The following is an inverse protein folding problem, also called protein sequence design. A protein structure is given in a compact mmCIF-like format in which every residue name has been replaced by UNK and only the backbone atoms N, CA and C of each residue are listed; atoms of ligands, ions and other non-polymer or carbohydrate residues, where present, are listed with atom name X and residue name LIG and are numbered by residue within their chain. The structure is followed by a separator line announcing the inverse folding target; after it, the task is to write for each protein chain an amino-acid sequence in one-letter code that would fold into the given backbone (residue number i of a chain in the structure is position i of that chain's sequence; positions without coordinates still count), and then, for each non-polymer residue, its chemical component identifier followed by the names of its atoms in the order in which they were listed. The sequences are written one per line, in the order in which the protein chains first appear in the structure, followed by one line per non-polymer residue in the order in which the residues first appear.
data_IF_884697210335
#
_entry.id   IF_884697210335
#
_cell.length_a   1.000
_cell.length_b   1.000
_cell.length_c   1.000
_cell.angle_alpha   90.00
_cell.angle_beta   90.00
_cell.angle_gamma   90.00
#
_symmetry.space_group_name_H-M   'P 1'
#
loop_
_entity.id
_entity.type
_entity.pdbx_description
1 polymer ?
#
# COMPACT_ATOMS: atom_id res chain seq x y z
N UNK A 1 -10.25 4.96 4.21
CA UNK A 1 -9.74 4.37 3.60
C UNK A 1 -9.45 4.49 1.89
N UNK A 2 -10.96 4.11 1.29
CA UNK A 2 -11.04 4.83 0.24
C UNK A 2 -11.18 5.62 -0.41
N UNK A 3 -12.93 6.47 0.25
CA UNK A 3 -13.82 7.34 -0.29
C UNK A 3 -12.73 8.87 0.07
N UNK A 4 -11.96 8.99 0.92
CA UNK A 4 -10.72 10.37 1.47
C UNK A 4 -9.86 10.26 0.55
N UNK A 5 -9.30 9.69 -0.60
CA UNK A 5 -8.55 9.48 -1.50
C UNK A 5 -9.21 9.69 -2.68
N UNK A 6 -10.65 9.24 -3.15
CA UNK A 6 -11.20 9.76 -4.41
C UNK A 6 -11.63 10.97 -4.37
N UNK A 7 -12.40 11.34 -2.52
CA UNK A 7 -12.44 13.18 -2.40
C UNK A 7 -11.34 14.14 -2.71
N UNK A 8 -10.46 13.75 -2.37
CA UNK A 8 -8.88 14.25 -2.41
C UNK A 8 -8.96 14.52 -4.18
N UNK A 9 -8.56 13.39 -4.68
CA UNK A 9 -8.72 12.99 -6.41
C UNK A 9 -9.60 13.96 -6.84
N UNK A 10 -10.65 14.15 -6.91
CA UNK A 10 -11.87 14.68 -7.05
C UNK A 10 -11.91 16.32 -7.18
N UNK A 11 -11.28 16.54 -6.05
CA UNK A 11 -10.91 18.52 -5.21
C UNK A 11 -10.10 18.81 -6.27
N UNK A 12 -9.06 18.11 -6.37
CA UNK A 12 -7.38 18.43 -6.28
C UNK A 12 -7.09 18.62 -7.88
N UNK A 13 -7.67 17.00 -8.64
CA UNK A 13 -7.25 16.97 -9.84
C UNK A 13 -7.65 18.06 -11.32
N UNK A 14 -8.99 18.65 -11.16
CA UNK A 14 -9.18 19.60 -12.26
C UNK A 14 -7.91 21.02 -12.38
N UNK A 15 -7.76 21.35 -10.89
CA UNK A 15 -6.59 22.10 -10.85
C UNK A 15 -4.85 21.66 -10.87
N UNK A 16 -4.42 20.35 -11.14
CA UNK A 16 -3.60 19.98 -11.28
C UNK A 16 -3.50 19.72 -12.90
N UNK A 17 -4.79 19.04 -13.53
CA UNK A 17 -4.86 19.26 -14.97
C UNK A 17 -4.34 20.64 -16.28
N UNK A 18 -5.23 21.77 -15.27
CA UNK A 18 -5.33 22.80 -15.75
C UNK A 18 -3.54 23.39 -15.79
N UNK A 19 -2.80 23.16 -14.58
CA UNK A 19 -1.71 24.01 -14.71
C UNK A 19 -0.67 22.78 -15.61
N UNK A 20 -0.89 21.81 -15.84
CA UNK A 20 -0.04 20.44 -15.82
C UNK A 20 0.65 19.89 -15.44
N UNK A 21 0.53 19.84 -14.14
CA UNK A 21 1.28 19.43 -12.90
C UNK A 21 0.93 19.11 -11.86
N UNK A 22 0.79 18.17 -11.28
CA UNK A 22 0.60 17.44 -9.50
C UNK A 22 1.18 16.20 -9.52
N UNK A 23 0.90 15.78 -7.73
CA UNK A 23 1.25 14.62 -7.09
C UNK A 23 0.41 14.18 -5.98
N UNK A 24 0.15 13.21 -6.50
CA UNK A 24 -0.70 12.14 -5.69
C UNK A 24 0.30 10.82 -4.56
N UNK A 25 0.31 11.48 -3.45
CA UNK A 25 1.35 10.24 -3.20
C UNK A 25 -0.02 9.32 -2.06
N UNK A 26 -0.43 8.33 -2.32
CA UNK A 26 -1.27 7.74 -1.24
C UNK A 26 -1.30 6.79 -0.37
N UNK A 27 -1.72 6.48 0.49
CA UNK A 27 -1.07 5.39 2.32
C UNK A 27 -1.88 4.28 1.73
N UNK A 28 -1.58 3.50 1.42
CA UNK A 28 -2.57 2.11 1.19
C UNK A 28 -1.92 1.14 1.93
N UNK A 29 -1.32 -0.56 1.99
CA UNK A 29 -0.42 -0.84 2.93
C UNK A 29 -0.05 -2.13 2.47
N UNK A 30 0.88 -2.85 2.76
CA UNK A 30 0.93 -4.10 2.47
C UNK A 30 0.03 -5.02 2.05
N UNK A 31 -1.47 -4.77 2.92
CA UNK A 31 -2.65 -5.61 2.94
C UNK A 31 -3.31 -5.13 1.87
N UNK A 32 -2.88 -4.19 1.20
CA UNK A 32 -3.73 -3.88 -0.40
C UNK A 32 -2.94 -4.53 -1.47
N UNK A 33 -1.48 -5.40 -1.39
CA UNK A 33 -0.93 -6.20 -2.08
C UNK A 33 -1.03 -7.80 -1.80
N UNK A 34 -1.32 -8.09 -0.22
CA UNK A 34 -1.24 -9.71 0.52
C UNK A 34 -2.29 -9.90 0.53
N UNK A 35 -3.19 -8.87 1.26
CA UNK A 35 -4.30 -9.23 2.08
C UNK A 35 -3.98 -9.66 3.77
N UNK A 36 -5.23 -9.55 4.37
CA UNK A 36 -4.83 -9.06 5.91
C UNK A 36 -5.53 -10.32 6.15
N UNK A 37 -5.05 -11.28 7.06
CA UNK A 37 -5.70 -12.49 7.65
C UNK A 37 -6.71 -12.47 8.80
N UNK A 38 -7.08 -11.38 9.16
CA UNK A 38 -7.62 -10.70 10.53
C UNK A 38 -8.75 -10.03 10.02
N UNK A 39 -8.82 -9.39 9.08
CA UNK A 39 -9.23 -8.02 8.48
C UNK A 39 -9.91 -7.87 6.99
N UNK A 40 -11.22 -8.79 7.23
CA UNK A 40 -11.74 -8.69 5.57
C UNK A 40 -11.98 -6.95 5.16
N UNK A 41 -12.27 -5.96 5.82
CA UNK A 41 -12.83 -4.72 5.58
C UNK A 41 -11.57 -4.01 5.19
N UNK A 42 -10.50 -3.94 6.08
CA UNK A 42 -8.97 -3.43 5.91
C UNK A 42 -8.49 -3.87 4.31
N UNK A 43 -8.01 -5.66 4.49
CA UNK A 43 -7.55 -6.00 3.19
C UNK A 43 -8.67 -5.18 2.10
N UNK A 44 -10.22 -5.33 1.92
CA UNK A 44 -10.55 -4.91 0.75
C UNK A 44 -10.48 -3.38 0.19
N UNK A 45 -10.40 -2.62 1.19
CA UNK A 45 -10.14 -0.97 1.44
C UNK A 45 -8.75 -0.49 0.82
N UNK A 46 -7.74 -1.45 1.57
CA UNK A 46 -6.44 -1.01 0.85
C UNK A 46 -5.94 -1.76 -0.75
N UNK A 47 -6.78 -3.05 -1.12
CA UNK A 47 -6.79 -3.15 -2.44
C UNK A 47 -7.42 -1.77 -2.93
N UNK A 48 -8.64 -1.62 -3.19
CA UNK A 48 -9.28 -0.23 -3.51
C UNK A 48 -8.39 0.60 -3.60
N UNK A 49 -7.44 1.52 -2.75
CA UNK A 49 -6.73 2.22 -2.47
C UNK A 49 -5.50 2.37 -3.43
N UNK A 50 -5.20 0.78 -3.71
CA UNK A 50 -4.17 0.59 -4.90
C UNK A 50 -4.51 0.98 -6.39
N UNK A 51 -5.99 0.31 -6.52
CA UNK A 51 -6.77 0.11 -7.77
C UNK A 51 -7.11 1.66 -8.24
N UNK A 52 -7.38 2.38 -7.26
CA UNK A 52 -7.35 4.26 -7.57
C UNK A 52 -5.89 4.59 -7.97
N UNK A 53 -5.57 4.27 -7.23
CA UNK A 53 -3.77 5.26 -7.26
C UNK A 53 -3.31 4.39 -8.48
N UNK A 54 -4.03 2.89 -9.07
CA UNK A 54 -3.13 2.37 -10.95
C UNK A 54 -3.66 2.81 -11.81
N UNK A 55 -5.17 3.19 -11.22
CA UNK A 55 -6.03 4.31 -12.45
C UNK A 55 -5.49 5.34 -12.60
N UNK A 56 -5.76 6.28 -11.15
CA UNK A 56 -5.08 7.82 -11.73
C UNK A 56 -3.91 8.17 -12.41
N UNK A 57 -2.83 7.57 -12.30
CA UNK A 57 -1.33 6.84 -12.79
C UNK A 57 -1.60 6.85 -14.49
N UNK A 58 -2.58 5.78 -14.77
CA UNK A 58 -2.88 5.14 -15.70
C UNK A 58 -3.44 6.64 -16.88
N UNK A 59 -4.63 6.81 -15.76
CA UNK A 59 -5.42 7.74 -17.18
C UNK A 59 -4.72 9.50 -17.06
N UNK A 60 -3.98 9.52 -16.05
CA UNK A 60 -3.45 10.93 -15.68
C UNK A 60 -1.77 10.99 -15.98
N UNK A 61 -1.24 10.18 -15.61
CA UNK A 61 0.23 10.09 -15.89
C UNK A 61 0.59 10.74 -17.38
N UNK A 62 0.57 10.83 -18.56
CA UNK A 62 1.00 11.54 -19.58
C UNK A 62 0.58 12.97 -19.11
N UNK A 63 -0.30 13.32 -18.60
CA UNK A 63 -1.09 14.90 -18.02
C UNK A 63 -0.12 15.42 -17.29
N UNK A 64 1.14 14.95 -17.25
CA UNK A 64 1.51 15.57 -16.07
C UNK A 64 1.31 15.21 -14.65
N UNK A 65 0.52 14.33 -14.33
CA UNK A 65 0.06 14.41 -13.07
C UNK A 65 0.90 12.83 -12.58
N UNK A 66 2.16 12.77 -11.74
CA UNK A 66 2.49 11.63 -10.96
C UNK A 66 1.29 10.94 -9.85
N UNK A 67 2.11 9.47 -9.81
CA UNK A 67 1.50 9.17 -8.61
C UNK A 67 1.92 8.16 -7.90
N UNK A 68 1.83 7.89 -6.55
CA UNK A 68 2.97 7.39 -5.45
C UNK A 68 1.90 6.38 -4.81
N UNK A 69 1.88 5.09 -4.45
CA UNK A 69 0.93 4.64 -3.47
C UNK A 69 1.75 3.77 -2.95
N UNK A 70 1.89 4.41 -1.57
CA UNK A 70 2.53 3.41 -0.13
C UNK A 70 1.95 2.54 0.45
N UNK A 71 2.91 1.42 0.44
CA UNK A 71 2.34 0.12 1.01
C UNK A 71 3.34 -0.82 2.10
N UNK A 72 3.37 0.14 3.16
CA UNK A 72 4.36 -0.56 4.46
C UNK A 72 3.50 -2.06 4.65
N UNK A 73 4.57 -2.94 5.59
CA UNK A 73 3.84 -3.65 6.74
C UNK A 73 3.57 -2.73 7.81
N UNK A 74 4.00 -3.58 9.26
CA UNK A 74 4.59 -2.59 10.35
C UNK A 74 5.15 -1.04 10.86
N UNK A 75 4.78 0.01 10.89
CA UNK A 75 5.19 1.45 11.60
C UNK A 75 4.86 1.49 12.77
N UNK A 76 6.51 1.81 13.75
CA UNK A 76 6.18 2.28 14.72
C UNK A 76 5.49 3.45 15.28
N UNK A 77 4.16 2.92 15.40
CA UNK A 77 2.90 3.71 15.44
C UNK A 77 2.52 3.67 16.62
N UNK A 78 1.01 4.84 16.52
CA UNK A 78 0.12 4.34 18.01
C UNK A 78 -0.88 3.41 17.20
N UNK A 79 -1.03 3.57 16.27
CA UNK A 79 -1.64 2.76 15.35
C UNK A 79 -1.54 0.68 16.06
N UNK A 80 -0.15 0.73 15.79
CA UNK A 80 0.75 -0.52 15.62
C UNK A 80 0.96 -0.79 17.28
N UNK A 81 1.07 0.02 18.58
CA UNK A 81 1.37 -0.07 19.90
C UNK A 81 0.61 -1.44 20.55
N UNK A 82 1.32 -2.38 20.94
CA UNK A 82 1.20 -3.51 21.81
C UNK A 82 0.57 -4.42 20.60
N UNK A 83 1.11 -4.56 19.63
CA UNK A 83 0.75 -5.11 18.23
C UNK A 83 2.23 -5.77 17.45
N UNK A 84 2.92 -5.97 18.09
CA UNK A 84 4.27 -6.78 17.67
C UNK A 84 3.95 -8.07 17.33
N UNK A 85 3.31 -8.38 18.02
CA UNK A 85 3.09 -10.04 17.87
C UNK A 85 2.29 -10.58 16.43
N UNK A 86 2.06 -9.21 15.65
CA UNK A 86 0.95 -9.24 14.25
C UNK A 86 2.27 -9.98 13.44
N UNK A 87 1.17 -10.76 12.48
CA UNK A 87 1.76 -11.19 11.12
C UNK A 87 2.52 -10.37 10.51
N UNK A 88 2.08 -8.82 10.37
CA UNK A 88 2.77 -7.75 9.70
C UNK A 88 3.56 -7.41 10.48
N UNK A 89 4.21 -7.73 11.72
CA UNK A 89 5.62 -7.27 12.76
C UNK A 89 6.51 -8.30 12.72
N UNK A 90 6.14 -9.29 12.43
CA UNK A 90 7.36 -10.61 12.44
C UNK A 90 8.31 -10.30 11.58
N UNK A 91 8.21 -9.71 10.71
CA UNK A 91 9.48 -9.23 10.69
C UNK A 91 10.09 -7.69 10.84
N UNK A 92 9.93 -7.08 12.03
CA UNK A 92 10.18 -6.01 12.63
C UNK A 92 9.32 -5.35 12.14
N UNK A 93 9.27 -3.56 12.71
CA UNK A 93 8.63 -2.80 12.48
C UNK A 93 9.28 -1.84 11.87
N UNK A 94 8.95 -0.71 10.93
CA UNK A 94 10.30 0.31 10.71
C UNK A 94 9.73 1.78 11.66
N UNK A 95 10.39 1.91 11.42
CA UNK A 95 10.11 3.95 12.01
C UNK A 95 9.20 4.63 11.01
N UNK A 96 8.49 5.24 11.51
CA UNK A 96 8.09 6.46 10.58
C UNK A 96 8.71 7.50 9.86
N UNK A 97 9.89 7.98 10.26
CA UNK A 97 11.16 8.57 9.75
C UNK A 97 11.96 7.96 8.40
N UNK A 98 12.17 6.73 8.40
CA UNK A 98 12.48 6.12 7.59
C UNK A 98 11.79 5.15 6.47
N UNK A 99 10.89 5.29 6.77
CA UNK A 99 9.66 5.20 5.48
C UNK A 99 8.97 6.46 4.90
N UNK A 100 9.33 8.05 5.37
CA UNK A 100 9.18 9.22 5.25
C UNK A 100 10.03 9.09 4.20
N UNK A 101 11.32 8.77 4.45
CA UNK A 101 12.69 9.01 3.58
C UNK A 101 12.52 8.03 2.46
N UNK A 102 12.07 6.77 2.18
CA UNK A 102 11.72 6.38 1.06
C UNK A 102 10.73 6.82 0.30
N UNK A 103 9.57 7.22 1.18
CA UNK A 103 8.65 8.00 0.33
C UNK A 103 9.00 9.39 -0.50
N UNK A 104 10.28 10.18 0.07
CA UNK A 104 10.61 11.30 -0.62
C UNK A 104 11.53 11.13 -1.99
N UNK A 105 12.20 9.64 -1.63
CA UNK A 105 13.47 9.38 -2.50
C UNK A 105 12.32 8.75 -3.80
N UNK A 106 10.77 8.33 -3.50
CA UNK A 106 10.29 7.60 -4.63
C UNK A 106 9.37 8.92 -5.16
N UNK A 107 8.95 10.22 -4.54
CA UNK A 107 8.77 10.91 -5.43
C UNK A 107 9.91 11.76 -6.43
N UNK A 108 10.76 11.82 -5.69
CA UNK A 108 11.65 12.31 -6.51
C UNK A 108 12.19 11.77 -8.02
N UNK A 109 11.93 10.56 -7.47
CA UNK A 109 12.32 9.38 -8.66
C UNK A 109 11.19 8.90 -9.57
N UNK A 110 10.34 9.48 -9.06
CA UNK A 110 8.49 9.07 -9.61
C UNK A 110 8.25 7.60 -10.02
N UNK A 111 8.82 6.80 -8.50
CA UNK A 111 8.52 5.48 -8.34
C UNK A 111 6.64 5.54 -8.16
N UNK A 112 6.45 4.55 -8.70
CA UNK A 112 4.44 4.47 -8.10
C UNK A 112 4.49 3.60 -7.25
N UNK A 113 4.89 2.70 -6.85
CA UNK A 113 5.22 1.56 -5.57
C UNK A 113 5.87 1.82 -5.03
N UNK A 114 5.88 2.21 -3.17
CA UNK A 114 6.35 2.52 -2.83
C UNK A 114 6.45 1.26 -1.36
N UNK A 115 7.18 0.30 -1.02
CA UNK A 115 7.29 -1.10 -0.62
C UNK A 115 8.68 -0.52 0.50
N UNK A 116 8.41 0.00 1.70
CA UNK A 116 9.72 0.20 1.99
C UNK A 116 10.04 -1.13 2.90
N UNK A 117 9.14 -2.49 3.44
CA UNK A 117 9.60 -3.77 3.58
C UNK A 117 10.06 -4.19 2.33
N UNK A 118 11.60 -4.89 2.26
CA UNK A 118 11.96 -5.77 1.08
C UNK A 118 11.22 -6.65 0.96
N UNK A 119 10.59 -7.88 2.19
CA UNK A 119 10.21 -8.62 1.82
C UNK A 119 9.07 -8.42 1.09
N UNK A 120 7.56 -7.22 1.13
CA UNK A 120 6.61 -7.31 0.58
C UNK A 120 6.23 -7.66 -1.19
N UNK A 121 7.38 -7.32 -1.80
CA UNK A 121 7.57 -7.60 -3.19
C UNK A 121 7.92 -9.24 -3.60
N UNK A 122 8.80 -9.61 -3.00
CA UNK A 122 8.58 -11.24 -2.52
C UNK A 122 7.79 -12.23 -2.35
N UNK A 123 6.74 -11.69 -1.82
CA UNK A 123 5.35 -12.22 -1.29
C UNK A 123 4.28 -12.10 -2.53
N UNK A 124 4.16 -10.44 -3.05
CA UNK A 124 3.81 -10.19 -3.86
C UNK A 124 4.16 -10.90 -5.26
N UNK A 125 4.96 -11.02 -5.63
CA UNK A 125 5.68 -12.02 -6.36
C UNK A 125 4.86 -13.02 -6.86
N UNK A 126 5.15 -13.86 -5.26
CA UNK A 126 5.08 -15.17 -5.09
C UNK A 126 3.36 -15.51 -5.18
N UNK A 127 2.56 -14.47 -4.50
CA UNK A 127 1.11 -15.04 -4.57
C UNK A 127 0.60 -14.65 -6.10
N UNK A 128 1.41 -13.64 -7.64
CA UNK A 128 1.15 -13.49 -8.40
C UNK A 128 1.83 -14.92 -9.07
N UNK A 129 2.31 -15.59 -9.01
CA UNK A 129 2.87 -16.45 -9.86
C UNK A 129 2.03 -17.62 -9.85
N UNK A 130 1.55 -17.84 -8.35
CA UNK A 130 0.75 -19.21 -8.04
C UNK A 130 -0.37 -18.59 -6.66
N UNK A 131 -1.49 -18.26 -7.25
CA UNK A 131 -2.43 -18.03 -6.40
C UNK A 131 -2.97 -19.00 -5.44
N UNK A 132 -3.43 -19.90 -6.06
CA UNK A 132 -3.59 -21.43 -5.65
C UNK A 132 -2.70 -22.05 -4.14
N UNK A 133 -1.47 -21.70 -4.49
CA UNK A 133 -0.10 -22.12 -3.53
C UNK A 133 -0.33 -20.93 -2.39
N UNK A 134 0.00 -19.61 -2.56
CA UNK A 134 -0.35 -18.29 -1.95
C UNK A 134 -1.89 -19.02 -0.91
N UNK A 135 -3.05 -19.10 -1.40
CA UNK A 135 -4.30 -19.01 -0.84
C UNK A 135 -3.77 -20.32 0.38
N UNK A 136 -3.47 -21.35 0.06
CA UNK A 136 -3.10 -22.68 0.42
C UNK A 136 -2.29 -21.98 2.21
N UNK A 137 -1.21 -21.34 1.69
CA UNK A 137 -0.40 -20.67 2.79
C UNK A 137 -0.96 -19.69 3.72
N UNK A 138 -1.94 -19.07 3.36
CA UNK A 138 -2.38 -18.03 3.91
C UNK A 138 -3.72 -18.69 4.94
N UNK A 139 -4.42 -19.95 4.76
CA UNK A 139 -5.28 -20.96 5.26
C UNK A 139 -4.32 -21.41 6.23
N UNK A 140 -3.66 -21.80 6.10
CA UNK A 140 -2.21 -22.93 7.13
C UNK A 140 -2.09 -21.70 8.32
N UNK A 141 -1.27 -20.42 7.86
CA UNK A 141 -1.14 -19.03 8.40
C UNK A 141 -2.17 -19.01 9.95
N UNK A 142 -3.59 -18.90 8.80
CA UNK A 142 -4.81 -18.48 9.42
C UNK A 142 -4.80 -19.31 10.95
N UNK A 143 -5.11 -20.55 10.24
CA UNK A 143 -5.37 -21.70 11.30
C UNK A 143 -4.23 -21.70 12.66
N UNK A 144 -3.20 -21.73 11.95
CA UNK A 144 -2.05 -21.76 13.42
C UNK A 144 -2.14 -20.47 14.06
N UNK A 145 -2.94 -19.56 13.87
CA UNK A 145 -3.02 -18.35 14.53
C UNK A 145 -4.49 -18.32 15.36
N UNK A 146 -5.28 -19.24 15.31
CA UNK A 146 -6.91 -19.40 15.84
C UNK A 146 -6.64 -20.62 16.86
N UNK A 147 -5.94 -21.68 16.70
CA UNK A 147 -5.56 -22.27 17.82
C UNK A 147 -4.53 -22.03 19.08
#
# INVERSE_FOLDING_TARGET
HVMSHVFAAKKLLPEMLKRGSGYFVNTASAAGLLSHIDSITYSTTKHAAIGLAEWLAITYGKQGIGVSILCPQAVETAMTRGREKEVSALEGMMKPEDVAIDVIKAIKNEIFLISPHDEVIGYFQNKANNYSRWIGGMQKLKKARTN
#
